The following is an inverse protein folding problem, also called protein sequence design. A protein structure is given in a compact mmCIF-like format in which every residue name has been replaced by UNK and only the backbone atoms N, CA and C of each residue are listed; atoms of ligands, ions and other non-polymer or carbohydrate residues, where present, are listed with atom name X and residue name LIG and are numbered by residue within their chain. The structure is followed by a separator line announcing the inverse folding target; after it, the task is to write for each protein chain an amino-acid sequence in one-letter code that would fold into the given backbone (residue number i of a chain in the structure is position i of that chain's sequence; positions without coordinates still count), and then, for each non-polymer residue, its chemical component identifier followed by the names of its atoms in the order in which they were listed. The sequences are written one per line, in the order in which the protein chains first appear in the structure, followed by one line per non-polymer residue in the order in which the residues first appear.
data_IF_592519039915
#
_entry.id   IF_592519039915
#
_cell.length_a   1.000
_cell.length_b   1.000
_cell.length_c   1.000
_cell.angle_alpha   90.00
_cell.angle_beta   90.00
_cell.angle_gamma   90.00
#
_symmetry.space_group_name_H-M   'P 1'
#
loop_
_entity.id
_entity.type
_entity.pdbx_description
1 polymer ?
#
# COMPACT_ATOMS: atom_id res chain seq x y z
N UNK A 1 -5.00 -32.95 10.04
CA UNK A 1 -4.61 -33.78 10.61
C UNK A 1 -4.54 -35.03 9.95
N UNK A 2 -3.91 -36.19 10.01
CA UNK A 2 -4.17 -37.64 9.54
C UNK A 2 -4.88 -38.38 10.11
N UNK A 3 -5.92 -38.66 10.24
CA UNK A 3 -7.14 -39.51 10.87
C UNK A 3 -6.28 -41.24 11.28
N UNK A 4 -5.27 -41.68 10.80
CA UNK A 4 -4.79 -42.61 10.44
C UNK A 4 -3.64 -42.57 11.60
N UNK A 5 -3.03 -41.39 12.03
CA UNK A 5 -1.48 -41.67 12.21
C UNK A 5 -1.03 -40.44 13.17
N UNK A 6 -1.81 -39.32 13.31
CA UNK A 6 -1.66 -37.97 13.73
C UNK A 6 -0.92 -36.99 13.49
N UNK A 7 -0.42 -37.33 12.33
CA UNK A 7 0.26 -36.77 11.54
C UNK A 7 -0.13 -35.31 10.67
N UNK A 8 0.77 -33.96 11.14
CA UNK A 8 0.61 -32.86 10.66
C UNK A 8 1.09 -33.37 9.27
N UNK A 9 0.14 -33.35 8.45
CA UNK A 9 0.38 -33.08 6.80
C UNK A 9 0.21 -31.47 6.21
N UNK A 10 1.71 -30.95 5.71
CA UNK A 10 1.52 -30.02 5.42
C UNK A 10 0.61 -29.74 3.58
N UNK A 11 -0.28 -29.11 3.29
CA UNK A 11 -1.01 -29.10 1.67
C UNK A 11 -0.74 -27.56 1.90
N UNK A 12 -0.20 -27.46 0.16
CA UNK A 12 -0.26 -26.27 -0.56
C UNK A 12 -1.56 -25.71 -0.65
N UNK A 13 -2.49 -24.63 -0.51
CA UNK A 13 -3.29 -23.99 -0.87
C UNK A 13 -3.14 -23.95 -2.23
N UNK A 14 -4.01 -24.65 -3.48
CA UNK A 14 -4.11 -24.24 -4.81
C UNK A 14 -4.73 -23.24 -5.22
N UNK A 15 -5.45 -22.37 -4.21
CA UNK A 15 -6.26 -21.57 -4.88
C UNK A 15 -5.37 -19.87 -4.19
N UNK A 16 -4.18 -20.46 -3.85
CA UNK A 16 -3.55 -18.86 -3.40
C UNK A 16 -3.07 -18.15 -4.73
N UNK A 17 -3.17 -16.66 -4.21
CA UNK A 17 -3.32 -15.80 -5.69
C UNK A 17 -1.90 -15.40 -5.53
N UNK A 18 -0.98 -15.42 -4.81
CA UNK A 18 0.25 -14.79 -4.54
C UNK A 18 0.11 -13.52 -3.45
N UNK A 19 1.18 -12.44 -3.76
CA UNK A 19 1.31 -11.35 -3.20
C UNK A 19 0.33 -10.09 -4.48
N UNK A 20 0.46 -10.12 -5.28
CA UNK A 20 -0.71 -9.62 -6.41
C UNK A 20 -1.18 -10.47 -7.79
N UNK A 21 -2.29 -9.79 -7.91
CA UNK A 21 -2.52 -10.72 -9.18
C UNK A 21 -3.74 -9.77 -9.94
N UNK A 22 -3.75 -9.95 -11.04
CA UNK A 22 -4.13 -9.22 -12.00
C UNK A 22 -6.35 -9.76 -12.14
N UNK A 23 -6.82 -8.82 -12.20
CA UNK A 23 -8.57 -9.14 -12.02
C UNK A 23 -8.88 -8.95 -13.57
N UNK A 24 -9.87 -9.40 -14.15
CA UNK A 24 -10.68 -9.07 -15.37
C UNK A 24 -11.32 -8.69 -15.19
N UNK A 25 -12.75 -8.43 -13.68
CA UNK A 25 -13.55 -7.06 -14.14
C UNK A 25 -13.38 -6.75 -12.34
N UNK A 26 -14.37 -5.72 -12.81
CA UNK A 26 -14.71 -4.87 -11.21
C UNK A 26 -16.32 -5.00 -10.69
N UNK A 27 -16.42 -5.13 -10.04
CA UNK A 27 -18.00 -5.23 -9.29
C UNK A 27 -18.16 -3.66 -8.57
N UNK A 28 -18.67 -3.52 -8.54
CA UNK A 28 -19.32 -1.36 -7.67
C UNK A 28 -20.08 -2.26 -6.74
N UNK A 29 -20.08 -1.70 -5.40
CA UNK A 29 -20.85 -2.01 -4.33
C UNK A 29 -21.19 -0.75 -3.37
N UNK A 30 -22.37 -0.69 -3.05
CA UNK A 30 -22.49 0.82 -2.34
C UNK A 30 -21.39 1.41 -1.01
N UNK A 31 -21.32 0.25 0.03
CA UNK A 31 -20.87 0.40 0.96
C UNK A 31 -19.99 -0.41 1.34
N UNK A 32 -19.34 -0.94 2.67
CA UNK A 32 -18.83 -1.39 3.44
C UNK A 32 -19.53 -3.20 3.60
N UNK A 33 -21.16 -2.63 3.87
CA UNK A 33 -21.42 -3.82 4.14
C UNK A 33 -21.85 -4.45 2.89
N UNK A 34 -22.60 -4.05 2.08
CA UNK A 34 -22.57 -4.74 0.53
C UNK A 34 -20.76 -5.23 0.02
N UNK A 35 -19.91 -4.65 0.70
CA UNK A 35 -18.45 -5.28 0.49
C UNK A 35 -18.36 -6.61 0.84
N UNK A 36 -18.78 -6.36 2.12
CA UNK A 36 -18.49 -7.53 3.14
C UNK A 36 -19.42 -8.72 2.75
N UNK A 37 -20.67 -8.96 2.14
CA UNK A 37 -21.37 -9.61 1.37
C UNK A 37 -21.09 -10.10 0.09
N UNK A 38 -20.64 -9.29 -0.59
CA UNK A 38 -19.95 -9.66 -1.93
C UNK A 38 -18.85 -10.39 -1.89
N UNK A 39 -18.12 -10.46 -0.85
CA UNK A 39 -17.01 -11.10 -0.69
C UNK A 39 -16.68 -12.58 -0.37
N UNK A 40 -17.83 -12.88 0.42
CA UNK A 40 -18.61 -14.19 0.88
C UNK A 40 -18.77 -14.87 -0.32
N UNK A 41 -18.82 -14.48 -1.66
CA UNK A 41 -19.39 -15.22 -2.30
C UNK A 41 -18.62 -14.82 -4.02
N UNK A 42 -17.30 -14.74 -4.11
CA UNK A 42 -16.70 -14.40 -5.14
C UNK A 42 -15.48 -14.92 -5.93
N UNK A 43 -15.29 -14.90 -7.30
CA UNK A 43 -13.80 -15.49 -7.35
C UNK A 43 -12.92 -14.54 -7.85
N UNK A 44 -12.01 -14.20 -6.62
CA UNK A 44 -11.19 -12.97 -6.11
C UNK A 44 -9.71 -13.11 -7.40
N UNK A 45 -9.61 -14.50 -8.29
CA UNK A 45 -9.10 -14.26 -9.41
C UNK A 45 -9.69 -13.88 -10.56
N UNK A 46 -10.68 -13.33 -11.08
CA UNK A 46 -11.49 -12.90 -12.01
C UNK A 46 -11.96 -11.29 -11.52
N UNK A 47 -12.41 -11.23 -10.60
CA UNK A 47 -13.49 -9.35 -9.99
C UNK A 47 -12.66 -9.43 -8.88
N UNK A 48 -12.90 -8.40 -8.91
CA UNK A 48 -12.38 -7.56 -7.14
C UNK A 48 -13.58 -6.73 -7.23
N UNK A 49 -13.94 -6.78 -5.52
CA UNK A 49 -15.61 -5.74 -5.61
C UNK A 49 -14.52 -4.79 -4.63
N UNK A 50 -15.53 -3.17 -5.06
CA UNK A 50 -14.64 -2.30 -5.01
C UNK A 50 -16.35 -0.99 -4.58
N UNK A 51 -15.49 -0.28 -3.56
CA UNK A 51 -16.40 0.40 -3.06
C UNK A 51 -16.87 1.79 -4.02
N UNK A 52 -18.22 2.06 -4.69
CA UNK A 52 -18.86 3.20 -5.38
C UNK A 52 -17.69 4.55 -5.19
N UNK A 53 -17.43 4.96 -4.09
CA UNK A 53 -16.89 6.04 -3.65
C UNK A 53 -15.29 5.99 -4.84
N UNK A 54 -14.71 4.82 -4.91
CA UNK A 54 -13.33 4.86 -5.78
C UNK A 54 -13.15 4.74 -7.39
N UNK A 55 -15.04 4.13 -8.04
CA UNK A 55 -15.23 4.65 -8.89
C UNK A 55 -14.67 5.97 -9.79
N UNK A 56 -14.16 6.86 -9.47
CA UNK A 56 -13.97 7.88 -10.11
C UNK A 56 -12.56 8.03 -10.70
N UNK A 57 -11.52 6.50 -9.78
CA UNK A 57 -10.09 6.40 -9.95
C UNK A 57 -10.09 5.15 -11.00
N UNK A 58 -11.12 4.77 -11.61
CA UNK A 58 -11.23 3.40 -12.58
C UNK A 58 -11.88 4.24 -13.68
N UNK A 59 -11.56 3.84 -15.07
CA UNK A 59 -11.64 3.70 -16.31
C UNK A 59 -12.10 2.64 -17.14
N UNK A 60 -13.13 2.03 -16.51
CA UNK A 60 -13.61 0.67 -16.83
C UNK A 60 -13.82 0.70 -18.49
N UNK A 61 -13.74 1.20 -19.23
CA UNK A 61 -13.56 1.36 -20.86
C UNK A 61 -12.23 0.81 -21.78
N UNK A 62 -11.22 1.62 -20.87
CA UNK A 62 -9.63 0.99 -20.91
C UNK A 62 -9.40 -0.15 -20.55
N UNK A 63 -10.07 -1.25 -19.23
CA UNK A 63 -9.70 -2.39 -19.28
C UNK A 63 -10.05 -3.30 -20.28
N UNK A 64 -8.96 -4.08 -20.29
CA UNK A 64 -9.15 -5.46 -20.99
C UNK A 64 -8.66 -6.69 -20.29
N UNK A 65 -9.69 -7.99 -20.33
CA UNK A 65 -8.69 -9.44 -19.68
C UNK A 65 -7.91 -9.68 -20.97
N UNK A 66 -6.78 -9.75 -20.33
CA UNK A 66 -5.82 -10.33 -21.39
C UNK A 66 -5.08 -11.72 -20.29
N UNK A 67 -5.04 -13.04 -20.83
CA UNK A 67 -4.32 -13.91 -20.14
C UNK A 67 -3.20 -14.19 -20.31
N UNK A 68 -2.19 -13.21 -21.05
CA UNK A 68 -0.75 -13.07 -20.66
C UNK A 68 -0.05 -12.13 -19.99
N UNK A 69 -1.19 -11.14 -19.46
CA UNK A 69 -1.17 -9.80 -18.11
C UNK A 69 -0.38 -10.85 -17.20
N UNK A 70 0.65 -10.64 -16.72
CA UNK A 70 1.09 -10.50 -15.13
C UNK A 70 1.54 -9.38 -14.37
N UNK A 71 1.28 -9.88 -13.01
CA UNK A 71 2.12 -8.62 -12.21
C UNK A 71 3.03 -10.03 -10.80
N UNK A 72 4.04 -9.41 -10.41
CA UNK A 72 5.15 -10.52 -9.49
C UNK A 72 5.64 -9.31 -8.68
N UNK A 73 5.35 -9.53 -7.66
CA UNK A 73 6.85 -8.93 -6.22
C UNK A 73 8.11 -9.35 -6.80
N UNK A 74 9.03 -8.07 -6.74
CA UNK A 74 10.40 -8.39 -6.92
C UNK A 74 10.95 -8.14 -5.51
N UNK A 75 10.51 -7.04 -5.07
CA UNK A 75 11.22 -7.21 -3.73
C UNK A 75 10.42 -6.51 -2.40
N UNK A 76 10.35 -7.17 -1.19
CA UNK A 76 9.29 -6.74 0.07
C UNK A 76 10.45 -5.98 1.16
N UNK A 77 9.68 -5.11 1.63
CA UNK A 77 10.99 -4.54 2.78
C UNK A 77 9.19 -3.50 3.49
N UNK A 78 9.37 -3.41 4.66
CA UNK A 78 8.02 -3.07 5.94
C UNK A 78 7.74 -1.96 5.16
N UNK A 79 8.63 -0.62 4.20
CA UNK A 79 8.52 0.85 4.21
C UNK A 79 8.54 0.59 2.55
N UNK A 80 8.99 -0.54 2.25
CA UNK A 80 8.95 -0.48 0.42
C UNK A 80 8.31 -1.64 0.14
N UNK A 81 7.63 -1.68 -1.41
CA UNK A 81 7.29 -2.74 -1.99
C UNK A 81 7.08 -2.54 -3.32
N UNK A 82 8.11 -3.46 -4.17
CA UNK A 82 8.43 -3.40 -5.79
C UNK A 82 7.69 -4.32 -6.18
N UNK A 83 6.70 -4.13 -7.04
CA UNK A 83 6.20 -5.13 -7.92
C UNK A 83 6.84 -4.77 -9.91
N UNK A 84 6.49 -6.44 -10.38
CA UNK A 84 6.71 -5.70 -11.83
C UNK A 84 5.77 -6.25 -12.87
N UNK A 85 5.29 -5.73 -13.42
CA UNK A 85 4.19 -6.12 -14.23
C UNK A 85 4.39 -6.15 -15.92
N UNK A 86 3.54 -6.95 -16.22
CA UNK A 86 3.27 -6.55 -18.10
C UNK A 86 1.96 -6.69 -18.18
N UNK A 87 1.41 -6.28 -19.13
CA UNK A 87 -0.08 -6.38 -20.03
C UNK A 87 -0.31 -5.53 -20.63
N UNK A 88 -0.77 -6.07 -22.12
CA UNK A 88 -1.42 -5.90 -23.63
C UNK A 88 -2.40 -4.55 -23.35
N UNK A 89 -2.88 -4.54 -21.98
CA UNK A 89 -4.12 -3.42 -21.81
C UNK A 89 -3.87 -3.15 -20.36
N UNK A 90 -5.14 -1.95 -19.99
CA UNK A 90 -5.02 -1.57 -19.03
C UNK A 90 -5.89 -2.24 -17.94
N UNK A 91 -5.26 -2.80 -16.78
CA UNK A 91 -5.26 -3.91 -15.97
C UNK A 91 -6.04 -3.19 -14.33
N UNK A 92 -6.84 -4.09 -13.52
CA UNK A 92 -6.99 -3.70 -12.31
C UNK A 92 -6.25 -4.73 -11.44
N UNK A 93 -4.92 -4.38 -11.07
CA UNK A 93 -3.81 -5.25 -10.10
C UNK A 93 -4.64 -5.10 -8.99
N UNK A 94 -4.81 -6.47 -7.93
CA UNK A 94 -4.91 -6.36 -6.69
C UNK A 94 -3.68 -6.97 -5.86
N UNK A 95 -3.25 -6.08 -4.73
CA UNK A 95 -2.13 -6.41 -3.91
C UNK A 95 -2.42 -7.02 -2.90
N UNK A 96 -2.06 -7.98 -1.99
CA UNK A 96 -1.90 -8.80 -0.92
C UNK A 96 -1.78 -7.87 0.17
N UNK A 97 -1.83 -6.81 0.37
CA UNK A 97 -1.38 -5.86 1.60
C UNK A 97 -2.47 -5.08 1.95
N UNK A 98 -2.84 -4.40 3.28
CA UNK A 98 -3.65 -3.71 3.66
C UNK A 98 -3.88 -2.18 3.47
N UNK A 99 -5.04 -2.09 3.13
CA UNK A 99 -5.05 -0.52 2.61
C UNK A 99 -4.87 0.52 3.72
N UNK A 100 -4.29 1.71 3.66
CA UNK A 100 -3.77 2.38 4.65
C UNK A 100 -3.48 3.78 3.42
N UNK A 101 -4.43 4.88 3.21
CA UNK A 101 -4.21 5.93 3.36
C UNK A 101 -3.49 7.19 3.70
N UNK A 102 -2.87 6.94 4.63
CA UNK A 102 -2.01 7.61 5.66
C UNK A 102 -0.76 7.09 5.70
N UNK A 103 -0.44 7.50 4.54
CA UNK A 103 1.45 7.94 4.64
C UNK A 103 2.02 6.33 2.93
N UNK A 104 0.67 5.35 2.80
CA UNK A 104 1.64 4.58 1.48
C UNK A 104 1.46 5.30 0.42
N UNK A 105 2.29 5.79 -0.36
CA UNK A 105 2.19 6.27 -1.76
C UNK A 105 2.56 5.02 -3.04
N UNK A 106 1.78 5.33 -4.36
CA UNK A 106 1.97 4.23 -5.05
C UNK A 106 2.44 4.96 -6.40
N UNK A 107 3.82 4.31 -6.54
CA UNK A 107 4.69 5.59 -7.97
C UNK A 107 4.43 4.07 -9.41
N UNK A 108 4.03 4.64 -10.35
CA UNK A 108 4.21 3.62 -11.92
C UNK A 108 5.64 3.95 -12.58
N UNK A 109 6.71 3.83 -12.64
CA UNK A 109 8.01 4.28 -13.04
C UNK A 109 8.31 5.67 -12.50
N UNK A 110 8.07 5.43 -11.01
CA UNK A 110 8.52 6.69 -10.39
C UNK A 110 7.74 8.11 -10.37
N UNK A 111 6.37 7.86 -11.24
CA UNK A 111 5.70 8.81 -11.11
C UNK A 111 4.15 8.71 -10.16
N UNK A 112 3.90 9.37 -8.83
CA UNK A 112 3.19 8.98 -8.11
C UNK A 112 1.78 8.28 -8.75
N UNK A 113 0.93 7.65 -8.41
CA UNK A 113 -0.33 7.66 -9.21
C UNK A 113 -1.26 7.39 -8.02
N UNK A 114 -2.44 7.36 -8.38
CA UNK A 114 -3.49 6.62 -7.22
C UNK A 114 -3.80 5.25 -7.35
N UNK A 115 -3.79 4.72 -5.91
CA UNK A 115 -4.48 3.51 -5.53
C UNK A 115 -5.97 3.46 -4.66
N UNK A 116 -6.63 2.53 -4.79
CA UNK A 116 -7.70 2.12 -3.87
C UNK A 116 -8.41 1.16 -2.98
N UNK A 117 -9.15 0.89 -2.44
CA UNK A 117 -9.71 -0.46 -1.72
C UNK A 117 -10.24 -1.42 -2.68
N UNK A 118 -10.17 -2.74 -2.02
CA UNK A 118 -10.64 -3.47 -3.15
C UNK A 118 -10.62 -4.89 -1.95
N UNK A 119 -11.61 -5.61 -2.07
CA UNK A 119 -12.16 -6.82 -1.40
C UNK A 119 -12.13 -6.46 0.41
N UNK A 120 -12.86 -5.12 0.59
CA UNK A 120 -12.91 -4.36 1.64
C UNK A 120 -11.72 -4.53 2.85
N UNK A 121 -10.39 -5.29 2.57
CA UNK A 121 -9.49 -4.60 2.91
C UNK A 121 -8.21 -4.62 2.27
N UNK A 122 -8.36 -4.74 0.76
CA UNK A 122 -6.69 -5.43 -0.08
C UNK A 122 -6.69 -3.68 -0.51
N UNK A 123 -5.22 -3.63 -1.23
CA UNK A 123 -5.10 -2.40 -2.32
C UNK A 123 -5.26 -2.94 -3.47
N UNK A 124 -6.12 -1.86 -4.19
CA UNK A 124 -5.60 -2.19 -6.17
C UNK A 124 -5.55 -0.87 -6.73
N UNK A 125 -5.27 -0.52 -7.58
CA UNK A 125 -4.82 -0.11 -8.76
C UNK A 125 -5.15 -0.32 -10.26
N UNK A 126 -5.92 0.89 -11.27
CA UNK A 126 -5.80 0.69 -12.20
C UNK A 126 -4.17 1.05 -12.76
N UNK A 127 -3.98 -0.04 -13.44
CA UNK A 127 -2.49 0.01 -14.24
C UNK A 127 -2.82 0.14 -15.68
N UNK A 128 -1.92 1.05 -16.46
CA UNK A 128 -1.67 1.57 -17.67
C UNK A 128 -1.34 0.08 -18.57
N UNK A 129 -1.60 -0.23 -19.73
CA UNK A 129 -1.11 -0.76 -20.70
C UNK A 129 0.56 -0.84 -21.10
N UNK A 130 1.45 -1.76 -20.24
CA UNK A 130 2.90 -2.02 -20.96
C UNK A 130 3.68 -2.97 -19.85
N UNK A 131 4.82 -2.59 -20.02
CA UNK A 131 5.89 -2.92 -19.09
C UNK A 131 6.23 -2.33 -18.47
N UNK A 132 5.97 -2.32 -17.09
CA UNK A 132 6.12 -1.19 -16.18
C UNK A 132 6.58 -1.89 -14.35
N UNK A 133 7.18 -0.88 -13.83
CA UNK A 133 7.55 -0.84 -12.01
C UNK A 133 6.29 -0.47 -11.28
N UNK A 134 5.33 -0.82 -10.42
CA UNK A 134 5.24 -0.55 -9.81
C UNK A 134 5.67 -0.79 -8.25
N UNK A 135 5.59 0.26 -7.57
CA UNK A 135 6.51 0.56 -5.69
C UNK A 135 5.59 1.34 -4.67
N UNK A 136 5.31 0.64 -4.01
CA UNK A 136 4.75 1.84 -2.82
C UNK A 136 5.64 1.50 -1.92
N UNK A 137 5.53 2.93 -1.66
CA UNK A 137 6.52 3.54 -0.27
C UNK A 137 5.82 4.20 0.96
N UNK A 138 6.44 3.56 2.07
CA UNK A 138 5.87 4.58 3.13
C UNK A 138 7.05 5.43 3.86
N UNK A 139 5.85 6.65 3.51
CA UNK A 139 6.28 8.07 3.17
C UNK A 139 5.08 8.94 4.60
N UNK A 140 4.91 8.82 5.29
CA UNK A 140 3.51 9.44 6.14
C UNK A 140 4.23 10.80 6.77
N UNK A 141 3.40 11.78 6.41
CA UNK A 141 3.76 12.98 6.33
C UNK A 141 3.99 13.69 7.78
N UNK A 142 3.00 12.77 9.07
CA UNK A 142 3.57 13.23 9.82
C UNK A 142 4.58 12.73 10.73
N UNK A 143 5.32 11.83 10.24
CA UNK A 143 6.49 11.39 10.41
C UNK A 143 7.65 12.45 10.55
N UNK A 144 7.49 12.87 9.13
CA UNK A 144 8.19 14.19 8.71
C UNK A 144 8.33 15.36 9.06
N UNK A 145 6.87 15.47 9.82
CA UNK A 145 6.65 17.07 10.33
C UNK A 145 7.23 16.74 12.02
N UNK A 146 6.62 15.71 12.33
CA UNK A 146 7.36 15.43 13.48
C UNK A 146 9.46 15.76 13.98
N UNK A 147 9.66 15.15 12.72
CA UNK A 147 11.46 15.13 13.21
C UNK A 147 11.60 16.39 13.10
N UNK A 148 11.26 16.88 12.21
CA UNK A 148 11.46 18.83 12.01
C UNK A 148 11.07 19.31 13.12
N UNK A 149 9.55 19.48 13.73
CA UNK A 149 9.34 19.82 15.36
C UNK A 149 10.47 19.59 16.58
N UNK A 150 10.95 18.14 16.40
CA UNK A 150 11.67 17.63 17.26
C UNK A 150 13.47 18.57 17.08
N UNK A 151 13.64 18.08 15.87
CA UNK A 151 14.92 18.96 15.55
C UNK A 151 14.89 20.32 15.84
N UNK A 152 13.77 21.14 15.35
CA UNK A 152 13.54 22.66 15.93
C UNK A 152 14.12 22.53 17.67
N UNK A 153 13.13 21.84 18.07
CA UNK A 153 12.88 21.84 20.30
C UNK A 153 14.40 21.42 20.31
N UNK A 154 15.54 20.70 19.74
CA UNK A 154 16.05 20.09 20.26
C UNK A 154 17.33 21.34 19.84
N UNK A 155 17.26 21.92 19.30
CA UNK A 155 17.99 23.15 18.59
C UNK A 155 17.45 24.16 19.56
N UNK A 156 16.63 24.39 19.96
CA UNK A 156 16.08 25.70 21.00
C UNK A 156 16.05 25.16 22.23
N UNK A 157 16.63 24.16 22.44
CA UNK A 157 16.49 23.74 23.72
C UNK A 157 17.85 24.21 23.93
N UNK A 158 19.41 23.47 23.47
CA UNK A 158 20.36 23.70 23.32
C UNK A 158 20.82 25.13 23.39
N UNK A 159 20.46 25.67 22.92
CA UNK A 159 20.25 27.22 22.55
C UNK A 159 20.24 27.96 24.21
N UNK A 160 19.03 27.36 24.60
CA UNK A 160 18.81 27.73 25.95
C UNK A 160 19.89 27.54 26.79
N UNK A 161 20.20 26.14 27.04
CA UNK A 161 21.15 25.78 28.09
C UNK A 161 22.55 26.43 27.61
N UNK A 162 22.67 26.73 26.90
CA UNK A 162 24.42 27.49 26.05
C UNK A 162 24.23 29.11 26.73
N UNK A 163 22.57 29.72 26.47
CA UNK A 163 22.45 30.86 27.53
C UNK A 163 22.56 31.17 28.70
N UNK A 164 22.23 30.07 29.09
CA UNK A 164 21.81 29.66 30.92
C UNK A 164 23.09 30.16 31.17
N UNK A 165 24.41 28.92 30.67
CA UNK A 165 25.52 28.57 30.97
C UNK A 165 26.39 30.10 30.80
N UNK A 166 26.20 30.46 29.56
CA UNK A 166 27.11 31.56 28.99
C UNK A 166 26.65 32.82 30.40
N UNK A 167 25.62 33.62 31.16
CA UNK A 167 24.94 34.44 31.63
C UNK A 167 25.68 34.18 33.09
N UNK A 168 25.79 33.24 33.30
CA UNK A 168 26.30 32.66 34.94
C UNK A 168 27.48 32.62 35.10
N UNK A 169 28.52 32.24 33.67
CA UNK A 169 29.74 32.45 34.03
C UNK A 169 30.05 34.08 33.67
N UNK A 170 29.28 34.89 33.12
CA UNK A 170 29.33 36.22 33.16
C UNK A 170 29.35 37.14 34.64
N UNK A 171 28.22 36.53 35.37
CA UNK A 171 28.07 36.88 36.29
C UNK A 171 29.07 36.44 37.48
N UNK A 172 29.55 35.00 37.78
CA UNK A 172 31.04 34.87 38.16
C UNK A 172 31.82 35.55 37.71
N UNK A 173 32.36 36.24 36.54
CA UNK A 173 33.28 36.96 35.95
C UNK A 173 33.52 38.90 36.44
N UNK A 174 32.19 38.89 37.14
CA UNK A 174 31.38 40.02 37.84
C UNK A 174 31.86 40.52 39.22
N UNK A 175 31.57 39.51 39.84
CA UNK A 175 31.51 38.90 41.74
C UNK A 175 33.15 38.96 41.30
#
# INVERSE_FOLDING_TARGET
QDPQNGSYKMSRNPTALGNAWIVQGVQFVKNADEEMKAISSFDPKQEAIIDEQYKKLIDTTRLGADPTAFIKMEKYHPDHIEYSYSAPRDVIAVFSEVYYDKGWNMYVDGKEKPYFRADYVLRAAQLEAGNHKVEFKFEPKSYYTGEKISLAGSILLLAFLGFGIYTDNKKKKVA
#
